data_IF_134639647981
#
_entry.id   IF_134639647981
#
_cell.length_a   1.000
_cell.length_b   1.000
_cell.length_c   1.000
_cell.angle_alpha   90.00
_cell.angle_beta   90.00
_cell.angle_gamma   90.00
#
_symmetry.space_group_name_H-M   'P 1'
#
loop_
_entity.id
_entity.type
_entity.pdbx_description
1 polymer ?
#
# COMPACT_ATOMS: atom_id res chain seq x y z
N UNK A 1 32.56 -25.11 -8.61
CA UNK A 1 31.88 -25.94 -8.55
C UNK A 1 32.45 -27.43 -8.67
N UNK A 2 32.77 -27.24 -9.74
CA UNK A 2 33.62 -28.68 -10.19
C UNK A 2 34.14 -29.43 -9.42
N UNK A 3 35.60 -28.36 -8.40
CA UNK A 3 36.29 -29.00 -7.45
C UNK A 3 35.07 -29.45 -5.94
N UNK A 4 33.90 -28.51 -5.81
CA UNK A 4 33.17 -28.87 -4.57
C UNK A 4 32.55 -29.68 -5.24
N UNK A 5 32.04 -30.18 -6.28
CA UNK A 5 31.38 -31.83 -6.43
C UNK A 5 32.22 -32.83 -6.19
N UNK A 6 33.49 -32.55 -6.90
CA UNK A 6 34.47 -33.54 -6.56
C UNK A 6 34.68 -33.54 -5.28
N UNK A 7 34.85 -32.81 -4.17
CA UNK A 7 35.38 -32.54 -2.67
C UNK A 7 33.40 -33.70 -1.87
N UNK A 8 32.69 -32.99 -2.40
CA UNK A 8 31.40 -33.75 -1.75
C UNK A 8 31.99 -35.93 -1.96
N UNK A 9 32.31 -36.16 -3.14
CA UNK A 9 32.19 -37.57 -2.98
C UNK A 9 33.46 -37.69 -2.93
N UNK A 10 34.79 -37.19 -2.90
CA UNK A 10 35.87 -37.35 -2.32
C UNK A 10 36.36 -36.94 -1.16
N UNK A 11 35.79 -37.04 0.18
CA UNK A 11 36.12 -36.51 1.46
C UNK A 11 37.12 -36.60 1.59
N UNK A 12 38.44 -37.37 1.00
CA UNK A 12 39.80 -37.61 2.09
C UNK A 12 40.81 -37.06 0.78
N UNK A 13 40.53 -35.74 -0.35
CA UNK A 13 41.54 -35.12 -0.91
C UNK A 13 41.27 -34.27 -0.92
N UNK A 14 42.60 -33.81 -0.95
CA UNK A 14 43.29 -32.12 -0.49
C UNK A 14 42.62 -31.14 -1.35
N UNK A 15 42.42 -29.94 -1.45
CA UNK A 15 41.42 -29.22 -2.15
C UNK A 15 42.78 -28.81 -3.58
N UNK A 16 44.05 -28.75 -2.69
CA UNK A 16 45.23 -28.64 -4.06
C UNK A 16 45.58 -29.67 -5.01
N UNK A 17 45.20 -30.91 -4.67
CA UNK A 17 44.95 -31.90 -5.09
C UNK A 17 44.09 -31.92 -6.37
N UNK A 18 42.62 -31.66 -6.35
CA UNK A 18 41.25 -31.32 -6.93
C UNK A 18 41.07 -30.01 -7.67
N UNK A 19 41.59 -29.06 -7.45
CA UNK A 19 41.92 -28.34 -7.92
C UNK A 19 43.13 -27.90 -9.52
N UNK A 20 44.02 -28.75 -9.22
CA UNK A 20 45.19 -29.15 -9.56
C UNK A 20 45.12 -30.11 -11.23
N UNK A 21 44.13 -30.80 -10.98
CA UNK A 21 42.93 -31.43 -12.31
C UNK A 21 42.27 -30.28 -13.02
N UNK A 22 42.39 -29.43 -12.38
CA UNK A 22 41.31 -28.17 -13.60
C UNK A 22 42.36 -27.12 -14.07
N UNK A 23 43.68 -27.68 -13.07
CA UNK A 23 44.92 -26.75 -13.62
C UNK A 23 44.65 -25.23 -13.04
N UNK A 24 44.57 -25.13 -12.03
CA UNK A 24 44.21 -24.05 -10.85
C UNK A 24 44.91 -24.78 -9.58
N UNK A 25 46.09 -23.24 -8.83
CA UNK A 25 46.65 -23.55 -7.74
C UNK A 25 45.40 -23.45 -6.82
N UNK A 26 45.99 -23.78 -5.26
CA UNK A 26 44.79 -23.96 -4.20
C UNK A 26 44.24 -22.46 -3.94
N UNK A 27 45.52 -21.70 -4.22
CA UNK A 27 44.96 -19.74 -3.59
C UNK A 27 43.99 -19.33 -5.17
N UNK A 28 44.54 -19.48 -6.04
CA UNK A 28 43.53 -20.20 -7.28
C UNK A 28 42.29 -20.06 -6.58
N UNK A 29 41.75 -20.85 -6.06
CA UNK A 29 40.47 -22.00 -6.00
C UNK A 29 39.86 -20.75 -4.69
N UNK A 30 40.60 -20.64 -3.68
CA UNK A 30 40.43 -19.62 -2.38
C UNK A 30 40.02 -17.95 -2.96
N UNK A 31 41.09 -17.43 -4.21
CA UNK A 31 40.69 -16.26 -4.65
C UNK A 31 39.26 -16.42 -5.29
N UNK A 32 38.82 -17.36 -6.32
CA UNK A 32 37.58 -17.09 -7.14
C UNK A 32 36.37 -17.54 -5.72
N UNK A 33 36.56 -18.03 -4.69
CA UNK A 33 35.94 -18.04 -3.77
C UNK A 33 35.41 -16.96 -2.59
N UNK A 34 36.51 -16.44 -2.63
CA UNK A 34 36.83 -15.41 -2.02
C UNK A 34 35.47 -13.95 -2.98
N UNK A 35 35.99 -13.73 -4.11
CA UNK A 35 35.53 -13.02 -5.20
C UNK A 35 33.86 -13.18 -4.98
N UNK A 36 33.36 -14.66 -4.87
CA UNK A 36 32.15 -14.38 -5.36
C UNK A 36 31.26 -14.18 -3.56
N UNK A 37 32.66 -14.46 -2.98
CA UNK A 37 31.46 -14.20 -1.32
C UNK A 37 31.47 -12.79 -1.00
N UNK A 38 32.21 -12.05 -1.30
CA UNK A 38 32.37 -10.37 -2.39
C UNK A 38 31.37 -9.91 -2.37
N UNK A 39 30.77 -10.57 -3.85
CA UNK A 39 30.00 -9.97 -4.91
C UNK A 39 28.42 -10.19 -4.38
N UNK A 40 28.42 -11.54 -3.34
CA UNK A 40 27.19 -12.09 -2.43
C UNK A 40 27.16 -11.27 -1.46
N UNK A 41 28.20 -10.89 -0.94
CA UNK A 41 27.94 -9.57 0.27
C UNK A 41 27.50 -8.28 -0.22
N UNK A 42 28.29 -7.56 -1.55
CA UNK A 42 27.71 -6.46 -1.79
C UNK A 42 26.07 -6.69 -2.71
N UNK A 43 25.83 -7.50 -2.96
CA UNK A 43 24.96 -7.39 -3.91
C UNK A 43 23.64 -7.64 -2.26
N UNK A 44 23.69 -8.30 -1.43
CA UNK A 44 22.96 -8.60 -0.38
C UNK A 44 23.06 -6.92 0.59
N UNK A 45 24.03 -6.56 0.87
CA UNK A 45 24.05 -4.77 1.34
C UNK A 45 23.13 -3.79 0.55
N UNK A 46 23.37 -3.89 -0.76
CA UNK A 46 22.47 -3.07 -1.93
C UNK A 46 20.67 -3.40 -1.15
N UNK A 47 20.84 -4.33 -1.64
CA UNK A 47 18.86 -4.80 -1.36
C UNK A 47 18.57 -4.36 -0.08
N UNK A 48 19.49 -4.50 1.07
CA UNK A 48 19.31 -4.45 2.27
C UNK A 48 19.35 -2.78 2.52
N UNK A 49 20.00 -2.04 1.95
CA UNK A 49 19.75 -0.32 1.97
C UNK A 49 18.62 -0.14 1.37
N UNK A 50 18.21 -0.62 -0.02
CA UNK A 50 16.91 -0.04 -0.54
C UNK A 50 16.11 -0.52 0.35
N UNK A 51 15.97 -1.76 1.09
CA UNK A 51 15.08 -1.75 2.01
C UNK A 51 14.88 -0.77 2.85
N UNK A 52 15.84 -0.03 4.03
CA UNK A 52 15.83 0.70 3.86
C UNK A 52 15.34 2.21 4.13
N UNK A 53 15.96 2.48 2.77
CA UNK A 53 15.15 3.84 2.24
C UNK A 53 13.14 3.90 1.99
N UNK A 54 13.13 2.48 1.22
CA UNK A 54 11.84 2.20 1.10
C UNK A 54 11.08 2.35 2.19
N UNK A 55 11.44 1.64 3.61
CA UNK A 55 11.40 1.95 4.88
C UNK A 55 11.22 3.29 5.52
N UNK A 56 12.04 3.84 5.37
CA UNK A 56 11.84 5.63 5.64
C UNK A 56 10.66 6.68 4.98
N UNK A 57 10.65 5.97 3.56
CA UNK A 57 9.28 6.26 3.13
C UNK A 57 7.72 5.57 3.85
N UNK A 58 7.65 4.06 3.86
CA UNK A 58 6.86 3.42 4.50
C UNK A 58 7.09 2.36 5.12
N UNK A 59 7.28 3.34 6.36
CA UNK A 59 7.65 2.45 7.87
C UNK A 59 7.49 1.14 8.25
N UNK A 60 6.09 0.83 8.17
CA UNK A 60 5.07 -0.35 8.18
C UNK A 60 4.86 -0.89 6.73
N UNK A 61 5.36 -0.87 5.39
CA UNK A 61 5.39 -1.73 4.52
C UNK A 61 5.87 -3.63 4.85
N UNK A 62 5.02 -4.33 4.17
CA UNK A 62 5.31 -5.83 5.30
C UNK A 62 6.38 -6.28 4.22
N UNK A 63 6.90 -7.38 4.24
CA UNK A 63 8.27 -7.94 3.37
C UNK A 63 8.32 -8.50 2.31
N UNK A 64 6.74 -9.27 2.16
CA UNK A 64 6.18 -9.65 0.85
C UNK A 64 5.77 -8.88 -0.13
N UNK A 65 5.32 -6.88 0.09
CA UNK A 65 5.45 -6.28 -0.66
C UNK A 65 7.05 -5.43 -0.95
N UNK A 66 7.54 -5.53 0.06
CA UNK A 66 9.36 -5.19 0.02
C UNK A 66 9.72 -6.27 -1.22
N UNK A 67 9.30 -7.42 -1.06
CA UNK A 67 10.23 -8.59 -1.96
C UNK A 67 9.14 -8.14 -3.27
N UNK A 68 8.11 -7.84 -3.66
CA UNK A 68 7.90 -7.24 -5.19
C UNK A 68 7.90 -6.38 -5.55
N UNK A 69 8.59 -5.37 -5.03
CA UNK A 69 9.09 -3.79 -5.51
C UNK A 69 10.64 -4.44 -5.57
N UNK A 70 11.35 -5.00 -4.87
CA UNK A 70 13.02 -5.21 -4.76
C UNK A 70 13.21 -6.34 -6.33
N UNK A 71 12.19 -7.23 -6.33
CA UNK A 71 12.17 -7.96 -7.50
C UNK A 71 12.23 -7.66 -9.08
N UNK A 72 11.80 -6.20 -9.19
CA UNK A 72 11.71 -5.44 -10.54
C UNK A 72 12.68 -4.82 -10.59
N UNK A 73 13.15 -4.21 -9.24
CA UNK A 73 14.48 -3.46 -9.11
C UNK A 73 15.94 -4.43 -9.39
N UNK A 74 16.06 -5.48 -8.85
CA UNK A 74 17.21 -6.28 -8.97
C UNK A 74 16.78 -7.59 -9.30
N UNK A 75 16.33 -7.47 -10.32
CA UNK A 75 16.04 -9.21 -10.66
C UNK A 75 16.86 -10.08 -10.89
N UNK A 76 18.37 -9.49 -11.24
CA UNK A 76 19.51 -10.55 -11.01
C UNK A 76 20.00 -11.24 -9.78
N UNK A 77 19.62 -10.31 -8.73
CA UNK A 77 20.42 -10.25 -7.44
C UNK A 77 19.21 -10.93 -6.34
N UNK A 78 17.95 -10.97 -6.50
CA UNK A 78 16.53 -11.67 -6.13
C UNK A 78 16.22 -13.12 -6.26
N UNK A 79 16.90 -13.62 -5.80
CA UNK A 79 16.95 -15.71 -5.54
C UNK A 79 15.93 -15.69 -5.11
N UNK A 80 14.67 -14.89 -4.85
CA UNK A 80 13.43 -16.03 -4.69
C UNK A 80 12.74 -15.26 -3.18
N UNK A 81 12.08 -15.76 -3.04
CA UNK A 81 10.88 -14.97 -1.45
C UNK A 81 11.76 -15.47 -0.54
N UNK A 82 12.07 -16.73 0.06
CA UNK A 82 12.35 -17.65 0.61
C UNK A 82 14.23 -17.13 1.42
N UNK A 83 15.07 -16.46 0.38
CA UNK A 83 16.03 -16.00 0.56
C UNK A 83 15.75 -14.51 0.71
N UNK A 84 14.69 -14.23 0.57
CA UNK A 84 14.43 -12.24 0.91
C UNK A 84 14.14 -12.41 2.41
N UNK A 85 13.09 -13.29 2.82
CA UNK A 85 13.00 -13.63 3.77
C UNK A 85 14.03 -13.66 4.93
N UNK A 86 14.60 -14.82 4.44
CA UNK A 86 16.14 -14.98 5.78
C UNK A 86 16.32 -14.03 5.81
N UNK A 87 16.80 -13.12 4.85
CA UNK A 87 17.74 -11.95 4.72
C UNK A 87 17.11 -10.47 5.41
N UNK A 88 15.71 -10.83 5.43
CA UNK A 88 15.35 -9.95 6.60
C UNK A 88 15.59 -9.88 8.15
N UNK A 89 15.68 -11.98 8.14
CA UNK A 89 15.41 -11.94 9.21
C UNK A 89 17.29 -11.82 9.79
N UNK A 90 17.61 -11.94 9.08
CA UNK A 90 19.25 -11.99 9.39
C UNK A 90 19.35 -10.67 9.82
N UNK A 91 19.33 -9.59 9.21
CA UNK A 91 19.54 -8.20 9.34
C UNK A 91 17.97 -7.42 10.26
N UNK A 92 17.42 -8.09 11.12
CA UNK A 92 16.52 -8.03 12.21
C UNK A 92 15.17 -6.63 11.51
N UNK A 93 14.85 -6.84 10.41
CA UNK A 93 14.19 -6.15 9.28
C UNK A 93 12.45 -6.78 8.87
N UNK A 94 12.21 -7.80 9.59
CA UNK A 94 10.72 -8.52 10.27
C UNK A 94 9.62 -7.33 10.68
N UNK A 95 8.65 -6.73 10.55
CA UNK A 95 7.89 -6.30 11.61
C UNK A 95 7.18 -6.54 12.32
N UNK A 96 6.64 -6.48 13.46
CA UNK A 96 6.47 -6.44 14.82
C UNK A 96 4.71 -6.80 14.52
N UNK A 97 3.65 -7.69 14.79
CA UNK A 97 2.20 -7.09 14.92
C UNK A 97 1.94 -6.33 15.78
N UNK A 98 1.11 -5.24 15.73
CA UNK A 98 0.26 -4.85 16.61
C UNK A 98 -1.26 -5.03 16.38
N UNK A 99 -1.88 -4.46 17.51
CA UNK A 99 -3.34 -4.30 17.80
C UNK A 99 -4.19 -3.39 17.99
N UNK A 100 -5.11 -3.63 17.47
CA UNK A 100 -6.14 -2.58 17.18
C UNK A 100 -6.88 -2.32 17.81
N UNK A 101 -7.33 -1.01 17.82
CA UNK A 101 -8.44 -0.21 18.96
C UNK A 101 -9.92 0.25 17.40
N UNK A 102 -11.22 0.61 18.04
CA UNK A 102 -12.23 0.52 17.07
C UNK A 102 -12.90 1.71 17.89
N UNK A 103 -13.53 2.91 17.02
CA UNK A 103 -14.28 3.68 17.26
C UNK A 103 -15.08 4.75 16.06
N UNK A 104 -16.43 4.42 17.08
CA UNK A 104 -17.69 5.49 15.27
C UNK A 104 -18.79 5.84 16.33
N UNK A 105 -19.53 7.05 15.79
CA UNK A 105 -20.56 7.91 16.16
C UNK A 105 -21.56 8.20 15.75
N UNK A 106 -23.17 7.74 15.03
CA UNK A 106 -24.04 8.62 14.25
C UNK A 106 -25.44 8.84 14.13
N UNK A 107 -26.00 9.58 14.97
CA UNK A 107 -27.07 10.12 15.19
C UNK A 107 -27.46 11.65 14.95
N UNK A 108 -28.47 11.74 13.51
CA UNK A 108 -29.07 12.93 13.19
C UNK A 108 -29.85 11.93 12.08
N UNK A 109 -30.69 13.28 11.80
CA UNK A 109 -32.10 13.62 11.36
C UNK A 109 -32.38 13.46 9.55
N UNK A 110 -31.04 13.42 8.86
CA UNK A 110 -30.81 13.19 7.44
C UNK A 110 -31.61 12.33 6.83
N UNK A 111 -32.17 12.66 5.62
CA UNK A 111 -32.37 10.92 4.86
C UNK A 111 -31.37 10.32 4.55
N UNK A 112 -31.49 8.75 5.08
CA UNK A 112 -30.69 7.96 4.72
C UNK A 112 -31.37 7.73 3.84
N UNK A 113 -30.12 6.46 2.91
CA UNK A 113 -30.34 6.06 1.35
C UNK A 113 -29.84 4.07 2.09
N UNK A 114 -30.78 3.17 0.71
CA UNK A 114 -30.00 2.18 1.31
C UNK A 114 -28.75 1.36 0.86
N UNK A 115 -28.47 0.32 1.29
CA UNK A 115 -27.53 -0.57 0.93
C UNK A 115 -27.11 -1.14 -0.04
N UNK A 116 -26.59 -0.59 -1.21
CA UNK A 116 -27.19 -1.00 -2.63
C UNK A 116 -26.22 -1.98 -2.99
N UNK A 117 -24.88 -2.25 -2.01
CA UNK A 117 -23.39 -2.97 -2.31
C UNK A 117 -23.16 -4.00 -1.27
N UNK A 118 -24.70 -4.89 -0.96
CA UNK A 118 -24.41 -5.90 0.21
C UNK A 118 -24.03 -7.17 -0.75
N UNK A 119 -24.20 -7.30 -1.70
CA UNK A 119 -23.49 -8.56 -3.07
C UNK A 119 -23.10 -8.25 -4.34
N UNK A 120 -22.44 -7.09 -4.27
CA UNK A 120 -22.02 -6.43 -5.60
C UNK A 120 -20.81 -7.14 -5.92
N UNK A 121 -20.19 -7.43 -6.85
CA UNK A 121 -19.44 -7.66 -7.55
C UNK A 121 -18.98 -6.07 -8.03
N UNK A 122 -17.61 -5.62 -7.88
CA UNK A 122 -16.90 -4.80 -8.94
C UNK A 122 -16.42 -5.08 -10.18
N UNK A 123 -16.39 -4.53 -10.71
CA UNK A 123 -15.78 -5.54 -12.08
C UNK A 123 -15.26 -4.14 -13.35
N UNK A 124 -15.20 -2.55 -12.82
CA UNK A 124 -14.46 -1.60 -13.66
C UNK A 124 -14.29 -0.78 -12.60
N UNK A 125 -13.58 0.07 -13.30
CA UNK A 125 -12.76 1.43 -12.69
C UNK A 125 -14.32 2.54 -12.27
N UNK A 126 -15.02 3.22 -11.70
CA UNK A 126 -15.69 4.04 -11.56
C UNK A 126 -17.30 3.49 -11.10
N UNK A 127 -17.13 2.16 -11.43
CA UNK A 127 -18.37 1.25 -10.79
C UNK A 127 -18.93 2.13 -9.42
N UNK A 128 -18.16 1.97 -8.01
CA UNK A 128 -18.00 1.62 -7.02
C UNK A 128 -17.07 3.30 -6.08
N UNK A 129 -17.31 3.97 -5.63
CA UNK A 129 -16.83 4.84 -5.25
C UNK A 129 -16.98 4.81 -3.81
N UNK A 130 -15.93 4.44 -2.39
CA UNK A 130 -16.24 4.52 -1.21
C UNK A 130 -15.99 5.51 -0.84
N UNK A 131 -16.22 5.74 0.46
CA UNK A 131 -15.54 7.19 0.98
C UNK A 131 -15.84 7.44 2.88
N UNK A 132 -14.87 7.28 3.37
CA UNK A 132 -15.40 7.33 4.88
C UNK A 132 -14.28 8.56 5.39
N UNK A 133 -14.49 9.04 6.62
CA UNK A 133 -13.69 10.06 7.37
C UNK A 133 -12.69 9.18 8.22
N UNK A 134 -11.44 9.76 8.71
CA UNK A 134 -10.80 8.97 9.93
C UNK A 134 -10.13 10.54 10.23
N UNK A 135 -9.84 10.42 11.58
CA UNK A 135 -8.81 11.07 12.11
C UNK A 135 -7.53 10.94 12.47
N UNK A 136 -6.71 11.64 12.57
CA UNK A 136 -4.77 12.20 12.60
C UNK A 136 -4.70 12.94 14.21
N UNK A 137 -3.91 11.98 14.57
CA UNK A 137 -3.21 13.11 16.22
C UNK A 137 -2.27 13.66 15.43
N UNK A 138 -2.57 15.31 15.84
CA UNK A 138 -1.50 15.75 15.78
C UNK A 138 -0.56 16.48 17.43
N UNK A 139 0.32 17.15 17.54
CA UNK A 139 0.65 17.71 18.88
C UNK A 139 -0.34 19.34 18.94
N UNK A 140 -0.94 19.99 18.11
CA UNK A 140 -1.74 20.96 18.57
C UNK A 140 -3.23 20.36 18.31
N UNK A 141 -3.64 18.88 18.44
CA UNK A 141 -5.05 18.53 18.16
C UNK A 141 -5.48 17.91 17.33
N UNK A 142 -6.37 17.13 17.02
CA UNK A 142 -7.00 16.33 15.96
C UNK A 142 -7.05 16.69 15.22
N UNK A 143 -6.64 16.22 13.47
CA UNK A 143 -7.31 16.33 12.12
C UNK A 143 -8.17 15.43 11.79
N UNK A 144 -8.98 15.97 10.48
CA UNK A 144 -9.99 14.71 10.09
C UNK A 144 -9.08 15.33 8.07
N UNK A 145 -8.92 13.16 7.86
CA UNK A 145 -8.74 12.90 6.53
C UNK A 145 -10.32 12.35 6.09
N UNK A 146 -10.01 12.97 5.26
CA UNK A 146 -11.75 12.58 3.92
C UNK A 146 -10.84 12.04 2.84
N UNK A 147 -11.56 10.44 2.85
CA UNK A 147 -10.61 9.99 1.87
C UNK A 147 -12.14 9.46 0.55
N UNK A 148 -11.57 9.48 -0.33
CA UNK A 148 -12.97 8.77 -1.43
C UNK A 148 -11.89 7.92 -2.40
N UNK A 149 -11.93 6.35 -2.80
CA UNK A 149 -11.70 5.41 -3.02
C UNK A 149 -12.18 5.04 -3.78
N UNK A 150 -11.50 4.62 -5.19
CA UNK A 150 -12.16 3.70 -6.91
C UNK A 150 -12.43 2.21 -5.77
N UNK A 151 -13.18 1.89 -5.32
CA UNK A 151 -13.13 0.11 -5.15
C UNK A 151 -12.63 -1.04 -6.05
N UNK A 152 -12.53 -0.53 -7.34
CA UNK A 152 -12.21 -1.82 -8.24
C UNK A 152 -10.55 -1.82 -8.43
N UNK A 153 -9.66 -0.48 -8.24
CA UNK A 153 -8.57 -0.06 -8.22
C UNK A 153 -8.14 0.16 -6.94
N UNK A 154 -8.47 0.10 -5.89
CA UNK A 154 -8.30 1.10 -4.70
C UNK A 154 -7.15 2.10 -4.54
N UNK A 155 -7.67 2.62 -5.72
CA UNK A 155 -7.06 4.38 -5.49
C UNK A 155 -7.73 5.14 -5.03
N UNK A 156 -6.93 5.84 -3.91
CA UNK A 156 -7.41 6.99 -3.12
C UNK A 156 -7.33 8.24 -4.50
N UNK A 157 -8.76 8.43 -4.92
CA UNK A 157 -9.01 9.40 -5.87
C UNK A 157 -9.14 10.88 -5.73
N UNK A 158 -9.28 10.70 -4.49
CA UNK A 158 -9.82 11.99 -3.86
C UNK A 158 -9.57 12.03 -2.63
N UNK A 159 -9.09 13.02 -1.65
CA UNK A 159 -8.96 13.31 -0.45
C UNK A 159 -8.38 14.79 -0.03
N UNK A 160 -8.90 15.25 1.46
CA UNK A 160 -9.11 16.46 2.18
C UNK A 160 -8.29 16.14 3.49
N UNK A 161 -7.39 17.32 4.31
CA UNK A 161 -7.37 16.76 5.32
C UNK A 161 -7.60 18.45 5.95
N UNK A 162 -8.39 18.43 7.19
CA UNK A 162 -8.87 19.60 8.17
C UNK A 162 -8.77 19.27 9.34
N UNK A 163 -8.89 20.78 9.82
CA UNK A 163 -8.95 20.33 11.48
C UNK A 163 -10.72 20.56 11.83
N UNK A 164 -11.70 20.54 11.10
CA UNK A 164 -13.05 20.63 11.15
C UNK A 164 -13.91 19.28 10.43
N UNK A 165 -15.11 18.84 10.62
CA UNK A 165 -15.99 17.90 9.80
C UNK A 165 -16.90 18.49 9.53
N UNK A 166 -16.76 20.10 8.74
CA UNK A 166 -17.85 20.64 8.12
C UNK A 166 -17.76 20.22 7.01
N UNK A 167 -18.48 19.70 6.39
CA UNK A 167 -19.57 19.02 4.61
C UNK A 167 -18.50 19.70 3.66
N UNK A 168 -18.14 20.80 3.82
CA UNK A 168 -17.36 21.50 2.52
C UNK A 168 -15.76 20.71 2.14
N UNK A 169 -15.33 20.09 3.49
CA UNK A 169 -13.84 19.79 3.63
C UNK A 169 -14.44 18.12 2.49
N UNK A 170 -15.54 17.41 2.83
CA UNK A 170 -16.22 16.19 1.99
C UNK A 170 -15.88 16.57 0.96
N UNK A 171 -17.03 17.31 0.62
CA UNK A 171 -16.74 18.14 -0.79
C UNK A 171 -15.75 18.17 -1.53
N UNK A 172 -15.09 19.01 -1.23
CA UNK A 172 -13.58 18.98 -1.59
C UNK A 172 -13.02 17.74 -1.79
N UNK A 173 -12.55 16.77 -0.97
CA UNK A 173 -12.45 15.10 -1.73
C UNK A 173 -13.58 14.94 -2.80
N UNK A 174 -14.67 15.03 -2.91
CA UNK A 174 -15.46 14.62 -3.97
C UNK A 174 -14.82 15.03 -5.60
N UNK A 175 -14.80 16.62 -5.15
CA UNK A 175 -14.24 16.99 -6.21
C UNK A 175 -12.94 17.13 -6.99
N UNK A 176 -12.36 16.68 -5.98
CA UNK A 176 -11.06 16.02 -6.42
C UNK A 176 -10.99 14.80 -7.43
N UNK A 177 -11.36 13.71 -6.42
CA UNK A 177 -12.29 12.37 -7.23
C UNK A 177 -12.30 12.39 -8.14
N UNK A 178 -13.96 13.67 -8.62
CA UNK A 178 -14.11 13.92 -9.90
C UNK A 178 -13.32 14.61 -11.06
N UNK A 179 -12.25 15.46 -10.42
CA UNK A 179 -11.41 15.91 -11.16
C UNK A 179 -9.86 14.93 -11.89
N UNK A 180 -9.89 13.61 -10.99
CA UNK A 180 -8.88 12.69 -10.97
C UNK A 180 -9.14 12.44 -11.73
N UNK A 181 -10.85 11.37 -12.29
CA UNK A 181 -11.23 9.98 -12.94
C UNK A 181 -12.17 10.14 -13.94
N UNK A 182 -13.28 11.34 -13.85
CA UNK A 182 -14.39 11.54 -14.53
C UNK A 182 -14.13 11.52 -15.76
N UNK A 183 -12.72 11.83 -16.69
CA UNK A 183 -12.63 11.48 -18.37
C UNK A 183 -12.55 9.97 -18.35
N UNK A 184 -12.68 9.15 -17.36
CA UNK A 184 -13.10 7.86 -17.28
C UNK A 184 -14.53 7.30 -17.89
N UNK A 185 -15.21 7.92 -17.68
CA UNK A 185 -16.31 8.13 -17.30
C UNK A 185 -17.26 7.73 -16.27
N UNK A 186 -18.28 7.96 -15.86
CA UNK A 186 -18.77 8.22 -14.53
C UNK A 186 -20.14 7.30 -14.29
N UNK A 187 -20.44 6.70 -15.61
CA UNK A 187 -22.11 5.99 -15.99
C UNK A 187 -22.29 5.09 -15.32
N UNK A 188 -23.21 4.86 -14.74
CA UNK A 188 -23.69 3.78 -13.82
C UNK A 188 -22.83 3.83 -12.03
N UNK A 189 -22.08 5.04 -11.90
CA UNK A 189 -21.41 4.84 -10.94
C UNK A 189 -22.50 4.87 -9.62
N UNK A 190 -21.84 4.04 -8.35
CA UNK A 190 -22.50 4.10 -7.31
C UNK A 190 -21.20 4.63 -6.15
N UNK A 191 -21.72 5.61 -5.41
CA UNK A 191 -21.24 6.57 -4.52
C UNK A 191 -21.62 5.77 -2.86
N UNK A 192 -20.69 5.16 -2.09
CA UNK A 192 -21.16 4.22 -0.76
C UNK A 192 -20.45 4.93 0.30
N UNK A 193 -21.11 5.50 1.19
CA UNK A 193 -20.38 5.94 2.17
C UNK A 193 -21.17 5.42 3.66
N UNK A 194 -20.82 5.99 5.12
CA UNK A 194 -21.29 5.79 6.07
C UNK A 194 -22.62 6.71 6.12
N UNK A 195 -23.01 6.79 7.47
CA UNK A 195 -24.73 7.85 7.56
C UNK A 195 -24.19 8.85 8.15
N UNK A 196 -22.52 9.53 8.18
CA UNK A 196 -22.18 10.48 9.02
C UNK A 196 -22.97 12.14 7.89
N UNK A 197 -22.77 12.76 9.07
CA UNK A 197 -23.73 14.20 8.48
C UNK A 197 -23.15 14.41 7.63
N UNK A 198 -21.87 14.64 7.14
CA UNK A 198 -21.06 15.16 5.91
C UNK A 198 -21.29 14.41 4.60
N UNK A 199 -22.10 13.26 4.67
CA UNK A 199 -22.54 12.24 3.30
C UNK A 199 -23.78 12.87 3.56
N UNK A 200 -24.74 12.95 4.51
CA UNK A 200 -26.00 13.38 4.61
C UNK A 200 -26.34 14.39 3.80
N UNK A 201 -25.69 15.65 4.32
CA UNK A 201 -26.05 17.04 3.69
C UNK A 201 -26.20 17.47 2.60
N UNK A 202 -27.40 18.40 2.44
CA UNK A 202 -28.09 18.68 0.62
C UNK A 202 -26.62 19.22 0.16
N UNK A 203 -25.44 19.83 0.59
CA UNK A 203 -24.67 20.22 -0.44
C UNK A 203 -23.95 19.03 -0.92
N UNK A 204 -23.39 18.31 -0.37
CA UNK A 204 -22.97 16.23 -0.65
C UNK A 204 -23.59 15.93 -1.51
N UNK A 205 -24.86 15.75 -1.32
CA UNK A 205 -26.13 15.16 -2.06
C UNK A 205 -25.87 15.60 -3.36
N UNK A 206 -26.20 16.96 -3.78
CA UNK A 206 -26.37 17.78 -4.83
C UNK A 206 -25.20 17.19 -5.98
N UNK A 207 -23.65 17.36 -5.19
CA UNK A 207 -22.82 17.35 -6.06
C UNK A 207 -22.68 15.96 -6.93
N UNK A 208 -23.12 14.86 -5.95
CA UNK A 208 -23.38 13.51 -6.55
C UNK A 208 -24.71 12.99 -7.56
N UNK A 209 -25.49 14.00 -7.06
CA UNK A 209 -26.48 14.27 -8.41
C UNK A 209 -26.05 14.85 -9.28
N UNK A 210 -25.43 15.60 -9.02
CA UNK A 210 -24.70 16.60 -10.87
C UNK A 210 -23.63 15.61 -11.40
N UNK A 211 -23.06 14.47 -10.87
CA UNK A 211 -22.79 13.61 -11.89
C UNK A 211 -23.41 12.58 -11.51
N UNK A 212 -24.84 12.37 -11.78
CA UNK A 212 -25.64 11.52 -11.92
C UNK A 212 -25.59 10.07 -10.86
N UNK A 213 -24.63 9.91 -9.94
CA UNK A 213 -24.24 9.08 -8.84
C UNK A 213 -25.11 8.52 -8.14
N UNK A 214 -25.43 7.30 -8.15
CA UNK A 214 -26.72 6.72 -7.18
C UNK A 214 -25.71 6.64 -5.42
N UNK A 215 -26.45 7.06 -4.94
CA UNK A 215 -26.07 6.91 -4.08
C UNK A 215 -26.62 5.84 -2.67
N UNK A 216 -25.73 5.58 -2.15
CA UNK A 216 -25.93 3.93 -1.41
C UNK A 216 -25.27 4.35 0.16
N UNK A 217 -25.66 4.15 1.12
CA UNK A 217 -25.33 4.18 2.62
C UNK A 217 -25.12 3.18 3.35
N UNK A 218 -24.52 2.46 4.37
CA UNK A 218 -24.30 1.51 5.50
C UNK A 218 -26.05 1.42 5.71
N UNK A 219 -26.68 -0.12 6.31
CA UNK A 219 -27.87 -0.03 6.99
C UNK A 219 -27.54 -0.24 8.59
N UNK A 220 -26.68 -1.06 8.95
CA UNK A 220 -26.68 -1.12 9.93
C UNK A 220 -24.99 -0.98 10.38
N UNK A 221 -24.65 -0.87 11.81
CA UNK A 221 -23.52 -0.10 12.47
C UNK A 221 -22.63 -1.60 12.25
N UNK A 222 -22.70 -2.48 10.83
CA UNK A 222 -21.72 -3.56 10.35
C UNK A 222 -20.60 -3.19 10.14
N UNK A 223 -19.04 -3.35 10.50
CA UNK A 223 -17.97 -3.00 9.91
C UNK A 223 -17.83 -3.66 8.48
N UNK A 224 -18.59 -4.68 8.33
CA UNK A 224 -18.82 -4.94 6.84
C UNK A 224 -19.22 -4.24 6.20
N UNK A 225 -20.21 -3.60 6.02
CA UNK A 225 -20.91 -2.55 5.18
C UNK A 225 -19.70 -1.45 4.25
N UNK A 226 -18.68 -0.79 4.55
CA UNK A 226 -18.06 -0.09 4.14
C UNK A 226 -16.18 -0.75 4.57
N UNK A 227 -16.45 -2.27 4.23
CA UNK A 227 -15.25 -2.38 4.43
C UNK A 227 -14.00 -2.28 3.53
N UNK A 228 -13.86 -1.79 2.24
CA UNK A 228 -13.10 -1.39 1.30
C UNK A 228 -12.76 -0.09 1.97
N UNK A 229 -13.52 0.76 2.61
CA UNK A 229 -12.74 2.20 3.08
C UNK A 229 -12.16 2.25 4.18
N UNK A 230 -12.71 1.52 5.15
CA UNK A 230 -12.37 0.81 6.60
C UNK A 230 -10.55 0.33 6.22
N UNK A 231 -10.90 -0.73 5.22
CA UNK A 231 -9.28 -0.96 4.68
C UNK A 231 -8.51 -0.29 4.52
N UNK A 232 -8.41 0.75 3.55
CA UNK A 232 -7.73 1.89 3.27
C UNK A 232 -7.25 2.42 4.23
N UNK A 233 -8.19 3.29 5.05
CA UNK A 233 -7.90 3.90 6.89
C UNK A 233 -7.48 2.96 6.95
N UNK A 234 -7.39 1.58 7.58
CA UNK A 234 -6.54 0.72 8.17
C UNK A 234 -4.72 0.64 7.90
N UNK A 235 -4.51 0.59 6.38
CA UNK A 235 -3.49 0.45 5.58
C UNK A 235 -2.77 1.70 5.85
N UNK A 236 -3.30 3.11 6.05
CA UNK A 236 -2.66 4.02 6.26
C UNK A 236 -2.45 4.47 7.56
N UNK A 237 -3.55 3.81 8.61
CA UNK A 237 -3.03 3.96 9.97
C UNK A 237 -1.66 2.87 10.50
N UNK A 238 -1.86 1.58 10.04
CA UNK A 238 -0.84 0.49 10.17
C UNK A 238 0.63 0.79 9.95
N UNK A 239 0.27 1.30 8.50
CA UNK A 239 1.59 1.24 7.62
C UNK A 239 2.60 2.59 7.60
N UNK A 240 1.56 3.33 8.09
CA UNK A 240 2.62 5.03 8.14
C UNK A 240 2.31 5.76 9.64
N UNK A 241 1.19 5.79 10.02
CA UNK A 241 0.54 7.09 10.64
C UNK A 241 1.44 6.68 12.33
N UNK A 242 1.15 5.40 12.71
CA UNK A 242 1.20 4.60 13.77
C UNK A 242 3.03 4.09 14.05
N UNK A 243 3.71 4.51 13.04
CA UNK A 243 5.21 3.94 12.72
C UNK A 243 5.57 5.51 12.52
N UNK A 244 5.32 6.59 12.36
CA UNK A 244 6.02 7.62 12.07
C UNK A 244 5.93 8.38 13.51
N UNK A 245 6.44 9.63 13.28
CA UNK A 245 6.66 10.28 14.27
C UNK A 245 5.33 11.27 13.94
N UNK A 246 4.53 11.51 15.39
CA UNK A 246 3.64 12.42 14.84
C UNK A 246 3.64 13.50 14.55
N UNK A 247 2.80 14.24 13.50
CA UNK A 247 3.36 15.33 12.91
C UNK A 247 2.84 16.82 14.08
N UNK A 248 3.01 17.83 13.96
CA UNK A 248 2.84 18.93 14.82
C UNK A 248 1.70 19.72 14.72
N UNK A 249 1.58 19.83 13.59
CA UNK A 249 -0.05 20.22 13.24
C UNK A 249 -0.58 19.70 12.09
N UNK A 250 -1.49 20.85 11.25
CA UNK A 250 -2.34 20.08 10.57
C UNK A 250 -1.78 20.99 8.93
N UNK A 251 -0.55 21.37 8.71
CA UNK A 251 -0.02 21.64 7.39
C UNK A 251 1.26 20.90 7.25
N UNK A 252 1.60 20.33 8.35
CA UNK A 252 2.69 18.86 8.89
C UNK A 252 2.27 17.79 8.23
N UNK A 253 1.13 17.65 8.75
CA UNK A 253 0.04 16.30 8.55
C UNK A 253 -0.44 16.60 6.90
N UNK A 254 -0.30 17.89 6.32
CA UNK A 254 -0.93 17.55 5.19
C UNK A 254 0.33 17.43 3.86
N UNK A 255 1.20 17.67 4.49
CA UNK A 255 2.67 17.23 3.46
C UNK A 255 2.55 15.90 3.93
N UNK A 256 2.42 14.95 5.08
CA UNK A 256 2.95 13.92 5.35
C UNK A 256 2.22 13.31 4.45
N UNK A 257 1.05 13.35 4.67
CA UNK A 257 -0.41 12.75 3.80
C UNK A 257 -0.54 12.84 2.86
N UNK A 258 0.67 13.87 1.80
CA UNK A 258 0.62 14.26 0.25
C UNK A 258 1.39 12.90 -0.11
N UNK A 259 2.96 12.87 0.86
CA UNK A 259 3.91 11.75 0.23
C UNK A 259 3.28 10.61 0.52
N UNK A 260 2.52 10.13 2.14
CA UNK A 260 1.65 8.64 1.79
C UNK A 260 0.90 8.26 1.16
N UNK A 261 0.23 9.34 0.54
CA UNK A 261 -1.40 8.86 -0.89
C UNK A 261 -0.22 8.95 -2.07
N UNK A 262 0.84 9.68 -2.33
CA UNK A 262 1.32 9.34 -3.86
C UNK A 262 2.19 8.23 -3.57
N UNK A 263 2.48 7.81 -2.55
CA UNK A 263 3.31 6.33 -2.26
C UNK A 263 2.53 5.11 -2.28
N UNK A 264 1.34 5.44 -1.83
CA UNK A 264 0.26 4.55 -1.87
C UNK A 264 -0.18 4.12 -3.54
N UNK A 265 -0.65 5.63 -3.87
CA UNK A 265 -1.72 5.01 -5.40
C UNK A 265 -0.45 4.75 -6.53
N UNK A 266 0.79 4.97 -6.21
CA UNK A 266 2.10 4.99 -7.60
C UNK A 266 3.27 3.75 -7.29
N UNK A 267 3.33 3.17 -6.02
CA UNK A 267 4.45 2.22 -5.45
C UNK A 267 4.14 1.32 -4.69
N UNK A 268 2.69 1.43 -3.50
CA UNK A 268 2.53 0.21 -2.54
C UNK A 268 1.83 -0.69 -3.50
N UNK A 269 2.83 -2.01 -3.68
CA UNK A 269 1.63 -2.90 -3.60
C UNK A 269 0.20 -3.55 -3.58
N UNK A 270 -0.73 -3.70 -4.24
CA UNK A 270 -2.23 -3.44 -3.40
C UNK A 270 -2.29 -4.85 -3.68
N UNK A 271 -2.74 -5.97 -2.90
CA UNK A 271 -3.00 -7.39 -2.62
C UNK A 271 -4.59 -7.63 -3.31
N UNK A 272 -5.20 -6.66 -3.46
CA UNK A 272 -6.67 -7.42 -4.66
C UNK A 272 -6.32 -7.00 -5.83
N UNK A 273 -5.66 -6.21 -5.92
CA UNK A 273 -4.75 -6.13 -7.34
C UNK A 273 -4.54 -6.76 -8.52
N UNK A 274 -4.73 -7.17 -9.66
CA UNK A 274 -4.50 -7.86 -10.52
C UNK A 274 -2.61 -7.74 -10.44
N UNK A 275 -2.23 -8.77 -10.31
CA UNK A 275 -0.75 -8.59 -10.33
C UNK A 275 0.23 -7.97 -9.48
N UNK A 276 -1.13 -8.07 -8.14
CA UNK A 276 -0.38 -6.77 -6.82
C UNK A 276 -0.12 -5.57 -7.42
N UNK A 277 -0.76 -5.20 -8.29
CA UNK A 277 -0.08 -3.63 -8.92
C UNK A 277 -0.60 -2.72 -7.87
N UNK A 278 0.36 -1.44 -8.24
CA UNK A 278 -0.35 -0.37 -7.35
C UNK A 278 -1.52 0.29 -8.00
N UNK A 279 -2.33 0.88 -6.52
CA UNK A 279 -3.75 1.23 -6.98
C UNK A 279 -3.52 2.71 -8.84
N UNK A 280 -2.85 3.09 -8.58
CA UNK A 280 -3.01 4.25 -10.36
C UNK A 280 -2.26 3.42 -11.10
N UNK A 281 -1.35 2.68 -11.23
CA UNK A 281 -0.80 1.23 -12.31
C UNK A 281 -2.03 0.74 -12.56
N UNK A 282 -2.58 -0.09 -11.96
CA UNK A 282 -3.94 -0.48 -11.70
C UNK A 282 -4.70 -0.44 -13.02
N UNK A 283 -5.37 1.08 -12.54
CA UNK A 283 -6.04 1.92 -13.50
C UNK A 283 -5.37 2.27 -14.93
N UNK A 284 -4.20 2.83 -14.87
CA UNK A 284 -3.56 3.10 -16.32
C UNK A 284 -3.45 1.69 -17.19
N UNK A 285 -3.00 0.28 -16.76
CA UNK A 285 -2.78 -1.05 -17.49
C UNK A 285 -4.49 -1.25 -17.50
N UNK A 286 -5.42 -0.84 -17.74
CA UNK A 286 -7.00 -1.01 -18.16
C UNK A 286 -6.99 0.01 -19.61
N UNK A 287 -6.23 0.62 -20.04
CA UNK A 287 -6.60 2.13 -20.40
C UNK A 287 -5.26 1.70 -21.91
N UNK A 288 -4.54 0.73 -21.52
CA UNK A 288 -3.80 0.57 -22.60
C UNK A 288 -4.03 -0.99 -23.84
N UNK A 289 -5.40 -1.13 -23.71
CA UNK A 289 -5.71 -2.31 -24.79
C UNK A 289 -7.01 -1.68 -25.43
#
# INVERSE_FOLDING_TARGET
>A
QAVDNLRLRHSGASIGCLSGLFGKSREGYYAVSREKRMRKELSESEVVTTVREIRDKAPGIGAYKLFLMLRDLYPQEMRGRDWFYRLMHEYHLMLKPQRRRHTTNSNHNYRKYKNLIKRMVVVRVNQLWVADITYIETDTGVVYLHLLTDAFTHEIIGWTLSDSLVASNTVAALDMGIKNVAYLGLDGLIHHSDRGVQYCCNQYIEHLRGINATISMTEDYKPTDNAIAERVNGIIKQEWLYKMKRPHDLEEARLLMTDIIEFYNNKRPHRSNMDMLPPRRMRESLHTH
#
